data_IF_542344892246
#
_entry.id   IF_542344892246
#
_cell.length_a   1.000
_cell.length_b   1.000
_cell.length_c   1.000
_cell.angle_alpha   90.00
_cell.angle_beta   90.00
_cell.angle_gamma   90.00
#
_symmetry.space_group_name_H-M   'P 1'
#
loop_
_entity.id
_entity.type
_entity.pdbx_description
1 polymer ?
#
# COMPACT_ATOMS: atom_id res chain seq x y z
N UNK A 1 -6.51 10.32 11.55
CA UNK A 1 -5.70 9.48 10.11
C UNK A 1 -5.90 9.58 9.20
N UNK A 2 -5.30 10.78 8.22
CA UNK A 2 -5.55 10.47 6.96
C UNK A 2 -5.03 8.97 6.15
N UNK A 3 -6.31 8.15 5.15
CA UNK A 3 -5.82 7.08 4.58
C UNK A 3 -5.74 7.78 3.05
N UNK A 4 -4.20 7.74 2.20
CA UNK A 4 -3.99 7.92 1.13
C UNK A 4 -4.44 6.77 0.07
N UNK A 5 -5.27 6.73 -0.65
CA UNK A 5 -5.69 5.80 -1.76
C UNK A 5 -4.68 6.38 -2.75
N UNK A 6 -4.74 7.62 -2.80
CA UNK A 6 -3.34 8.03 -4.19
C UNK A 6 -2.41 9.06 -3.53
N UNK A 7 -0.75 9.15 -4.31
CA UNK A 7 0.16 9.75 -3.96
C UNK A 7 0.15 10.88 -4.16
N UNK A 8 -2.10 11.08 -5.27
CA UNK A 8 -1.31 12.47 -5.60
C UNK A 8 -2.72 13.65 -4.29
N UNK A 9 -2.68 12.62 -3.35
CA UNK A 9 -3.68 13.52 -2.29
C UNK A 9 -2.60 13.65 -1.01
N UNK A 10 -1.23 13.45 -1.58
CA UNK A 10 0.07 13.42 -0.49
C UNK A 10 -0.03 14.90 -0.75
N UNK A 11 -0.22 16.02 0.08
CA UNK A 11 0.54 17.24 0.30
C UNK A 11 1.91 17.19 -0.34
N UNK A 12 2.89 16.40 0.63
CA UNK A 12 4.71 16.39 0.51
C UNK A 12 4.85 16.01 -1.07
N UNK A 13 3.65 15.81 -1.96
CA UNK A 13 3.91 14.88 -3.49
C UNK A 13 3.48 15.78 -4.22
N UNK A 14 2.73 16.79 -3.98
CA UNK A 14 2.06 17.40 -4.68
C UNK A 14 3.03 18.45 -5.87
N UNK A 15 2.72 17.96 -7.03
CA UNK A 15 3.42 18.94 -8.12
C UNK A 15 4.81 18.02 -9.22
N UNK A 16 4.95 17.01 -8.03
CA UNK A 16 6.35 15.93 -8.62
C UNK A 16 5.55 15.38 -9.29
N UNK A 17 6.46 15.06 -10.99
CA UNK A 17 6.30 13.89 -11.87
C UNK A 17 6.12 12.52 -11.26
N UNK A 18 5.39 11.58 -11.85
CA UNK A 18 4.55 9.91 -10.78
C UNK A 18 5.74 9.50 -10.64
N UNK A 19 7.20 9.47 -11.26
CA UNK A 19 8.09 8.49 -11.13
C UNK A 19 8.60 9.22 -9.74
N UNK A 20 8.98 10.43 -9.94
CA UNK A 20 9.44 11.02 -8.49
C UNK A 20 8.88 10.99 -7.39
N UNK A 21 7.21 10.83 -7.62
CA UNK A 21 6.32 10.47 -6.25
C UNK A 21 6.65 8.67 -5.83
N UNK A 22 7.04 8.52 -6.75
CA UNK A 22 6.74 6.68 -6.24
C UNK A 22 8.36 6.56 -5.82
N UNK A 23 9.42 7.35 -6.29
CA UNK A 23 11.29 7.31 -5.57
C UNK A 23 10.80 7.46 -3.81
N UNK A 24 10.33 8.97 -4.00
CA UNK A 24 10.29 9.61 -3.16
C UNK A 24 9.42 8.84 -1.75
N UNK A 25 8.57 7.91 -1.66
CA UNK A 25 7.76 7.03 -1.37
C UNK A 25 8.27 5.86 -1.07
N UNK A 26 9.07 5.30 -1.64
CA UNK A 26 10.01 4.67 -1.67
C UNK A 26 10.98 4.59 -0.64
N UNK A 27 11.37 5.74 -0.41
CA UNK A 27 12.87 5.77 0.20
C UNK A 27 11.96 6.11 1.80
N UNK A 28 10.42 6.94 1.96
CA UNK A 28 10.03 6.88 2.90
C UNK A 28 9.29 5.56 3.72
N UNK A 29 8.86 4.84 2.86
CA UNK A 29 8.38 3.50 3.04
C UNK A 29 9.95 2.64 3.82
N UNK A 30 10.86 2.39 3.76
CA UNK A 30 12.16 2.35 3.91
C UNK A 30 12.78 2.52 5.24
N UNK A 31 12.37 4.05 5.66
CA UNK A 31 12.33 4.55 7.21
C UNK A 31 10.85 3.95 8.14
N UNK A 32 10.00 3.77 7.52
CA UNK A 32 9.13 2.53 8.43
C UNK A 32 10.17 1.91 9.44
N UNK A 33 9.66 2.52 10.56
CA UNK A 33 9.86 1.46 11.99
C UNK A 33 9.51 -0.23 11.77
N UNK A 34 10.33 -1.21 13.07
CA UNK A 34 10.13 -2.04 12.54
C UNK A 34 8.41 -2.24 13.11
N UNK A 35 7.64 -1.53 14.20
CA UNK A 35 6.45 -2.43 14.39
C UNK A 35 5.42 -1.81 12.96
N UNK A 36 5.72 -0.77 12.12
CA UNK A 36 4.97 -0.56 11.27
C UNK A 36 5.34 -1.60 10.10
N UNK A 37 6.70 -1.65 9.67
CA UNK A 37 7.07 -2.70 8.66
C UNK A 37 6.05 -4.38 9.03
N UNK A 38 6.38 -4.57 10.72
CA UNK A 38 5.56 -6.11 11.03
C UNK A 38 3.78 -5.73 10.73
N UNK A 39 3.02 -4.45 11.08
CA UNK A 39 1.88 -4.62 11.14
C UNK A 39 1.62 -4.47 9.26
N UNK A 40 1.87 -4.02 8.39
CA UNK A 40 1.98 -4.50 6.99
C UNK A 40 2.21 -5.65 6.62
N UNK A 41 3.01 -6.38 7.35
CA UNK A 41 3.54 -8.02 7.08
C UNK A 41 2.20 -8.73 7.56
N UNK A 42 1.66 -8.59 8.63
CA UNK A 42 0.54 -9.14 8.82
C UNK A 42 -0.74 -8.72 8.28
N UNK A 43 -0.54 -7.70 7.61
CA UNK A 43 -1.98 -7.32 6.77
C UNK A 43 -1.93 -8.03 5.37
N UNK A 44 -0.81 -8.15 4.95
CA UNK A 44 -0.55 -8.88 3.87
C UNK A 44 -1.30 -10.12 4.53
N UNK A 45 -0.44 -11.14 5.00
CA UNK A 45 -0.77 -12.13 5.90
C UNK A 45 -2.30 -12.58 6.06
N UNK A 46 -2.68 -11.68 6.17
CA UNK A 46 -4.23 -11.67 6.73
C UNK A 46 -4.98 -11.97 5.16
N UNK A 47 -4.36 -11.20 4.42
CA UNK A 47 -5.27 -11.68 2.76
C UNK A 47 -4.69 -12.59 2.14
N UNK A 48 -3.34 -12.88 2.00
CA UNK A 48 -2.88 -14.04 1.75
C UNK A 48 -3.79 -15.41 2.28
N UNK A 49 -3.97 -15.75 3.42
CA UNK A 49 -4.18 -16.51 4.41
C UNK A 49 -5.81 -17.23 3.60
N UNK A 50 -6.67 -16.36 3.25
CA UNK A 50 -7.42 -16.52 3.07
C UNK A 50 -7.72 -17.37 1.53
N UNK A 51 -7.11 -16.25 0.43
CA UNK A 51 -6.60 -16.61 -0.47
C UNK A 51 -6.15 -17.98 -0.24
N UNK A 52 -4.82 -18.36 -0.19
CA UNK A 52 -4.64 -19.73 0.04
C UNK A 52 -5.73 -20.86 0.63
N UNK A 53 -7.26 -20.10 1.35
CA UNK A 53 -7.74 -21.02 1.87
C UNK A 53 -8.55 -21.39 0.51
N UNK A 54 -9.13 -20.87 -0.16
CA UNK A 54 -9.85 -20.35 -1.17
C UNK A 54 -9.45 -21.42 -2.45
N UNK A 55 -8.06 -21.29 -2.50
CA UNK A 55 -7.37 -22.02 -3.78
C UNK A 55 -7.25 -23.52 -3.44
N UNK A 56 -7.16 -23.55 -2.43
CA UNK A 56 -6.75 -24.98 -1.11
C UNK A 56 -8.47 -26.01 -2.00
N UNK A 57 -9.83 -24.83 -1.33
CA UNK A 57 -11.22 -25.48 -1.87
C UNK A 57 -11.34 -25.87 -3.46
N UNK A 58 -10.75 -25.22 -4.50
CA UNK A 58 -10.65 -25.44 -6.03
C UNK A 58 -10.86 -26.76 -6.61
N UNK A 59 -10.18 -27.45 -5.42
CA UNK A 59 -10.30 -29.11 -5.58
C UNK A 59 -11.38 -29.61 -6.20
N UNK A 60 -12.91 -29.25 -4.46
CA UNK A 60 -13.64 -29.34 -4.46
C UNK A 60 -14.90 -28.56 -5.23
N UNK A 61 -14.40 -27.29 -5.06
CA UNK A 61 -14.98 -26.13 -5.89
C UNK A 61 -14.60 -24.99 -6.33
N UNK A 62 -15.34 -25.39 -8.00
CA UNK A 62 -14.34 -24.53 -9.02
C UNK A 62 -14.71 -23.11 -8.85
N UNK A 63 -15.64 -22.69 -7.96
CA UNK A 63 -15.98 -20.93 -7.98
C UNK A 63 -15.05 -20.60 -6.76
N UNK A 64 -14.81 -21.37 -6.12
CA UNK A 64 -13.16 -20.51 -5.05
C UNK A 64 -12.17 -19.96 -5.84
N UNK A 65 -11.94 -20.42 -6.64
CA UNK A 65 -10.63 -19.89 -7.64
C UNK A 65 -11.18 -18.31 -8.05
N UNK A 66 -12.16 -18.42 -8.60
CA UNK A 66 -13.04 -16.60 -8.62
C UNK A 66 -12.72 -16.06 -7.49
N UNK A 67 -13.58 -16.50 -6.40
CA UNK A 67 -13.29 -15.40 -5.23
C UNK A 67 -12.05 -15.28 -4.56
N UNK A 68 -10.92 -16.31 -4.68
CA UNK A 68 -9.76 -15.93 -4.64
C UNK A 68 -8.97 -15.07 -5.58
N UNK A 69 -9.26 -14.99 -6.72
CA UNK A 69 -8.97 -13.92 -7.64
C UNK A 69 -9.69 -12.85 -7.47
N UNK A 70 -11.15 -12.54 -6.71
CA UNK A 70 -11.83 -11.55 -6.70
C UNK A 70 -10.67 -10.67 -5.30
N UNK A 71 -10.19 -11.41 -4.37
CA UNK A 71 -9.90 -11.50 -2.89
C UNK A 71 -8.37 -10.72 -3.47
N UNK A 72 -7.76 -11.44 -4.19
CA UNK A 72 -6.57 -11.05 -4.66
C UNK A 72 -6.40 -9.58 -5.70
N UNK A 73 -7.48 -8.94 -5.67
CA UNK A 73 -7.56 -8.19 -6.93
C UNK A 73 -7.87 -7.03 -5.77
N UNK A 74 -8.18 -7.28 -4.78
CA UNK A 74 -8.78 -6.34 -3.46
C UNK A 74 -7.67 -6.23 -2.26
N UNK A 75 -6.89 -6.95 -2.45
CA UNK A 75 -5.35 -6.88 -1.80
C UNK A 75 -4.53 -5.13 -1.90
N UNK A 76 -4.52 -5.26 -3.46
CA UNK A 76 -3.81 -3.80 -3.44
C UNK A 76 -4.37 -2.49 -3.16
N UNK A 77 -5.73 -2.36 -3.16
CA UNK A 77 -7.11 -1.75 -2.22
C UNK A 77 -7.11 -1.33 -1.18
N UNK A 78 -7.13 -2.20 -0.15
CA UNK A 78 -6.47 -2.41 1.19
C UNK A 78 -5.59 -1.84 1.59
N UNK A 79 -3.88 -2.57 0.74
CA UNK A 79 -2.90 -2.16 1.40
C UNK A 79 -2.27 -1.58 1.49
N UNK A 80 -2.55 -0.76 0.03
CA UNK A 80 -1.84 0.23 -0.46
C UNK A 80 -1.71 1.46 0.02
N UNK A 81 -3.14 1.91 0.28
CA UNK A 81 -3.48 3.04 0.58
C UNK A 81 -2.66 3.13 2.54
N UNK A 82 -2.83 2.00 3.09
CA UNK A 82 -2.40 1.58 4.13
C UNK A 82 -1.12 2.44 4.74
N UNK A 83 0.13 1.11 3.35
CA UNK A 83 1.11 1.79 3.47
C UNK A 83 1.37 3.23 3.23
N UNK A 84 0.87 3.60 1.58
CA UNK A 84 1.07 5.18 1.30
C UNK A 84 0.88 5.97 2.80
N UNK A 85 -0.04 5.71 3.57
CA UNK A 85 -0.47 6.25 5.13
C UNK A 85 0.71 6.59 6.15
N UNK A 86 1.11 5.32 6.04
CA UNK A 86 2.18 5.22 6.69
C UNK A 86 3.65 5.89 6.56
N UNK A 87 3.84 5.45 4.97
CA UNK A 87 5.06 6.11 4.39
C UNK A 87 4.91 7.70 4.60
N UNK A 88 4.00 8.12 4.30
CA UNK A 88 3.62 9.86 4.17
C UNK A 88 4.18 10.35 5.45
N UNK A 89 4.28 9.83 6.39
CA UNK A 89 4.86 10.45 7.89
C UNK A 89 5.93 10.54 7.93
N UNK A 90 7.33 9.76 7.04
CA UNK A 90 7.83 10.02 6.67
C UNK A 90 8.66 10.86 5.34
N UNK A 91 7.43 11.49 4.90
CA UNK A 91 8.38 11.95 3.42
C UNK A 91 8.47 13.85 4.52
N UNK A 92 9.41 14.15 4.12
CA UNK A 92 10.41 15.60 4.70
C UNK A 92 8.94 16.51 3.81
N UNK A 93 9.05 17.53 4.77
CA UNK A 93 8.06 18.45 4.04
C UNK A 93 8.34 19.24 2.71
N UNK A 94 7.50 19.55 1.37
CA UNK A 94 7.66 19.44 0.11
C UNK A 94 9.05 21.07 0.54
N UNK A 95 9.95 20.87 -0.43
CA UNK A 95 10.90 22.56 -0.37
C UNK A 95 10.12 23.35 -0.69
N UNK A 96 9.87 23.87 0.27
CA UNK A 96 8.93 25.20 -0.32
C UNK A 96 9.96 25.95 -1.55
N UNK A 97 9.11 25.98 -2.97
CA UNK A 97 9.82 26.76 -3.98
C UNK A 97 10.34 27.99 -3.49
N UNK A 98 11.52 27.86 -3.39
CA UNK A 98 12.12 29.01 -2.90
C UNK A 98 12.19 29.84 -4.25
N UNK A 99 11.48 31.03 -3.94
CA UNK A 99 11.71 32.57 -4.93
C UNK A 99 12.29 32.54 -5.45
N UNK A 100 12.35 32.49 -7.41
CA UNK A 100 13.04 32.82 -8.20
C UNK A 100 12.17 33.08 -9.44
#
# INVERSE_FOLDING_TARGET
>A
MNFYFSTRHIPALKGLPLAERVKRLDQAAKKLTVPEKTLLNILKLLVIVPVFVLILQTASNWTSLLWALLVFLLYPLLVKPIQNSMSAKYLAPAPEKENA
#
